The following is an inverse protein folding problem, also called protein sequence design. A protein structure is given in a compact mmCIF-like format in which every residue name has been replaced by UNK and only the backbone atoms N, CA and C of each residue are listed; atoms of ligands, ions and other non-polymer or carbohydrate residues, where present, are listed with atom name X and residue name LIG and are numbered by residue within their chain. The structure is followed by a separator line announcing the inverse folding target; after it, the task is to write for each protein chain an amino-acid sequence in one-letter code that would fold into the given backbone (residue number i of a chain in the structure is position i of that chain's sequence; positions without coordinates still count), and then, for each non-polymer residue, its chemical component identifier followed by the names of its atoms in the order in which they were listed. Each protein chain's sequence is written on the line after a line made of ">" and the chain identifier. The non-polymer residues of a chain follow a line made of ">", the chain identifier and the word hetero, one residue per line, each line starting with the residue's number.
data_IF_997212205433
#
_entry.id   IF_997212205433
#
_cell.length_a   1.000
_cell.length_b   1.000
_cell.length_c   1.000
_cell.angle_alpha   90.00
_cell.angle_beta   90.00
_cell.angle_gamma   90.00
#
_symmetry.space_group_name_H-M   'P 1'
#
loop_
_entity.id
_entity.type
_entity.pdbx_description
1 polymer ?
#
# COMPACT_ATOMS: atom_id res chain seq x y z
N UNK A 1 15.18 -35.73 24.82
CA UNK A 1 16.15 -34.64 24.44
C UNK A 1 16.69 -33.54 25.89
N UNK A 2 17.85 -32.67 26.14
CA UNK A 2 17.71 -32.35 27.35
C UNK A 2 17.46 -30.70 26.88
N UNK A 3 17.32 -30.03 28.12
CA UNK A 3 15.96 -29.28 28.01
C UNK A 3 16.87 -27.65 26.82
N UNK A 4 17.87 -27.65 27.35
CA UNK A 4 18.70 -27.14 26.22
C UNK A 4 19.04 -27.10 25.00
N UNK A 5 18.58 -28.08 24.28
CA UNK A 5 18.73 -28.87 22.99
C UNK A 5 17.48 -28.11 22.59
N UNK A 6 16.45 -28.27 23.48
CA UNK A 6 15.07 -28.17 23.21
C UNK A 6 14.88 -26.11 22.48
N UNK A 7 15.53 -25.59 23.53
CA UNK A 7 15.84 -24.63 23.69
C UNK A 7 16.58 -23.54 22.75
N UNK A 8 17.50 -24.26 21.94
CA UNK A 8 18.27 -24.28 21.13
C UNK A 8 17.91 -24.55 19.78
N UNK A 9 16.81 -25.63 19.95
CA UNK A 9 15.91 -25.87 18.26
C UNK A 9 14.74 -24.85 18.30
N UNK A 10 14.71 -24.83 19.28
CA UNK A 10 13.59 -23.12 19.27
C UNK A 10 13.73 -22.01 18.48
N UNK A 11 15.16 -21.75 19.27
CA UNK A 11 15.83 -20.42 18.62
C UNK A 11 16.46 -20.66 17.55
N UNK A 12 16.55 -21.36 17.01
CA UNK A 12 16.67 -21.85 15.78
C UNK A 12 15.46 -21.54 14.97
N UNK A 13 14.90 -22.23 14.79
CA UNK A 13 13.38 -21.86 14.41
C UNK A 13 12.67 -20.93 14.44
N UNK A 14 12.93 -19.57 15.59
CA UNK A 14 12.35 -18.60 15.79
C UNK A 14 13.30 -17.45 14.98
N UNK A 15 14.15 -17.73 14.61
CA UNK A 15 15.50 -16.91 13.95
C UNK A 15 14.95 -17.42 12.63
N UNK A 16 14.49 -18.04 11.82
CA UNK A 16 13.96 -18.90 10.83
C UNK A 16 13.16 -18.22 10.35
N UNK A 17 12.30 -18.12 10.76
CA UNK A 17 10.60 -17.63 10.85
C UNK A 17 11.13 -15.80 11.20
N UNK A 18 11.61 -15.44 11.66
CA UNK A 18 12.20 -13.85 11.74
C UNK A 18 12.90 -13.58 10.28
N UNK A 19 13.79 -14.46 9.95
CA UNK A 19 14.48 -13.79 8.53
C UNK A 19 13.06 -14.51 7.40
N UNK A 20 12.67 -15.14 7.21
CA UNK A 20 11.10 -15.30 6.20
C UNK A 20 10.31 -14.14 6.88
N UNK A 21 10.05 -13.67 7.73
CA UNK A 21 8.49 -12.53 7.96
C UNK A 21 9.52 -11.09 7.72
N UNK A 22 10.48 -11.76 7.74
CA UNK A 22 11.47 -9.85 7.24
C UNK A 22 11.55 -9.77 6.01
N UNK A 23 11.69 -11.08 5.14
CA UNK A 23 11.69 -10.85 3.72
C UNK A 23 10.55 -10.53 2.59
N UNK A 24 9.52 -11.66 3.62
CA UNK A 24 8.24 -11.24 2.88
C UNK A 24 7.76 -9.79 2.84
N UNK A 25 7.79 -9.46 4.13
CA UNK A 25 7.20 -7.68 4.60
C UNK A 25 7.82 -6.75 3.90
N UNK A 26 9.41 -7.41 3.45
CA UNK A 26 10.72 -6.19 2.03
C UNK A 26 9.87 -6.41 1.29
N UNK A 27 9.39 -7.85 0.57
CA UNK A 27 9.26 -7.82 -0.99
C UNK A 27 7.35 -7.34 -1.31
N UNK A 28 6.89 -7.31 -0.13
CA UNK A 28 5.27 -6.44 0.16
C UNK A 28 5.40 -5.38 -0.33
N UNK A 29 6.72 -4.80 0.23
CA UNK A 29 6.64 -3.00 0.63
C UNK A 29 7.26 -2.11 -0.89
N UNK A 30 8.80 -3.60 -1.63
CA UNK A 30 9.40 -3.12 -2.35
C UNK A 30 9.01 -3.52 -3.83
N UNK A 31 8.43 -4.75 -3.83
CA UNK A 31 7.96 -5.47 -5.05
C UNK A 31 7.26 -5.23 -5.71
N UNK A 32 5.91 -5.36 -4.81
CA UNK A 32 4.72 -4.82 -5.27
C UNK A 32 4.15 -3.86 -4.31
N UNK A 33 4.30 -2.31 -4.84
CA UNK A 33 3.93 -1.08 -4.10
C UNK A 33 3.03 -0.36 -4.82
N UNK A 34 1.64 -0.51 -3.68
CA UNK A 34 0.49 -0.06 -3.70
C UNK A 34 0.34 0.76 -4.91
N UNK A 35 -0.99 0.86 -5.87
CA UNK A 35 -0.62 1.56 -6.49
C UNK A 35 -0.64 0.70 -8.11
N UNK A 36 0.18 0.58 -8.56
CA UNK A 36 0.61 -0.08 -9.78
C UNK A 36 -0.30 -1.44 -10.21
N UNK A 37 -1.70 -1.03 -10.65
CA UNK A 37 -2.85 -1.94 -11.64
C UNK A 37 -2.80 -2.98 -11.71
N UNK A 38 -2.95 -4.49 -11.33
CA UNK A 38 -3.27 -5.76 -11.58
C UNK A 38 -1.93 -6.50 -11.86
N UNK A 39 -0.90 -5.85 -12.81
CA UNK A 39 0.32 -6.43 -13.76
C UNK A 39 1.32 -6.89 -12.54
N UNK A 40 1.60 -6.52 -11.72
CA UNK A 40 2.44 -7.27 -10.52
C UNK A 40 2.04 -8.40 -10.24
N UNK A 41 2.16 -9.98 -10.85
CA UNK A 41 2.30 -10.87 -10.34
C UNK A 41 3.23 -11.81 -10.65
N UNK A 42 4.27 -11.99 -8.86
CA UNK A 42 5.07 -12.55 -8.57
C UNK A 42 4.87 -14.32 -8.53
N UNK A 43 5.30 -14.84 -9.02
CA UNK A 43 5.02 -16.36 -9.63
C UNK A 43 3.65 -16.75 -9.82
N UNK A 44 2.75 -15.82 -10.44
CA UNK A 44 1.26 -16.08 -10.87
C UNK A 44 0.47 -15.68 -9.52
N UNK A 45 0.83 -15.09 -8.12
CA UNK A 45 0.47 -14.78 -7.14
C UNK A 45 0.35 -13.73 -7.43
N UNK A 46 -1.10 -12.28 -6.38
CA UNK A 46 -1.06 -11.10 -6.83
C UNK A 46 -0.97 -10.86 -5.69
N UNK A 47 -0.93 -9.61 -5.34
CA UNK A 47 -0.80 -8.93 -3.97
C UNK A 47 -1.38 -9.01 -2.67
N UNK A 48 -2.84 -9.69 -3.17
CA UNK A 48 -3.62 -10.06 -2.12
C UNK A 48 -3.87 -11.33 -1.38
N UNK A 49 -3.00 -12.38 -2.29
CA UNK A 49 -2.79 -13.76 -2.11
C UNK A 49 -1.42 -13.53 -1.06
N UNK A 50 0.00 -12.91 -1.61
CA UNK A 50 0.62 -12.72 -0.94
C UNK A 50 0.76 -12.29 0.61
N UNK A 51 -0.17 -11.10 0.26
CA UNK A 51 -0.64 -10.98 1.75
C UNK A 51 -1.36 -11.75 2.79
N UNK A 52 -1.98 -12.53 1.91
CA UNK A 52 -2.99 -13.32 3.23
C UNK A 52 -1.57 -14.49 3.23
N UNK A 53 -1.06 -15.02 2.67
CA UNK A 53 0.36 -16.06 3.03
C UNK A 53 1.10 -15.19 4.35
N UNK A 54 1.57 -13.86 3.92
CA UNK A 54 2.17 -12.98 4.98
C UNK A 54 1.89 -13.16 6.50
N UNK A 55 0.41 -12.88 6.24
CA UNK A 55 -0.41 -13.02 7.64
C UNK A 55 -0.52 -14.23 7.90
N UNK A 56 -0.74 -15.42 7.78
CA UNK A 56 -0.51 -16.46 7.99
C UNK A 56 0.85 -16.74 9.01
N UNK A 57 1.98 -16.91 7.93
CA UNK A 57 2.94 -16.97 8.43
C UNK A 57 3.64 -15.82 10.01
N UNK A 58 2.80 -14.66 9.67
CA UNK A 58 2.82 -13.94 11.14
C UNK A 58 2.24 -14.18 12.13
N UNK A 59 0.98 -15.15 12.25
CA UNK A 59 0.51 -15.68 13.12
C UNK A 59 1.37 -17.03 13.91
N UNK A 60 1.99 -17.80 12.57
CA UNK A 60 3.20 -18.75 13.34
C UNK A 60 3.79 -18.38 13.64
N UNK A 61 4.92 -17.43 13.47
CA UNK A 61 6.12 -16.92 14.01
C UNK A 61 5.38 -16.42 15.06
N UNK A 62 4.47 -15.38 15.33
CA UNK A 62 4.02 -14.87 16.36
C UNK A 62 3.63 -16.19 17.94
N UNK A 63 3.05 -16.90 17.23
CA UNK A 63 2.83 -18.28 18.18
C UNK A 63 4.22 -19.26 18.72
N UNK A 64 5.13 -19.11 17.69
CA UNK A 64 6.46 -19.20 18.11
C UNK A 64 7.24 -18.41 18.53
N UNK A 65 7.03 -17.38 18.57
CA UNK A 65 7.97 -16.20 19.51
C UNK A 65 7.61 -16.18 20.76
N UNK A 66 6.01 -16.46 21.06
CA UNK A 66 5.15 -16.51 22.47
C UNK A 66 6.27 -17.81 23.06
N UNK A 67 6.02 -18.73 22.62
CA UNK A 67 6.55 -20.31 23.04
C UNK A 67 7.67 -19.78 23.49
N UNK A 68 8.77 -19.17 22.37
CA UNK A 68 10.17 -18.43 22.62
C UNK A 68 10.33 -18.05 23.93
N UNK A 69 9.73 -17.26 24.37
CA UNK A 69 9.49 -16.11 25.29
C UNK A 69 9.30 -17.37 27.09
N UNK A 70 7.82 -17.65 26.53
CA UNK A 70 7.60 -18.41 28.14
C UNK A 70 8.79 -19.69 28.47
N UNK A 71 9.54 -20.12 27.11
CA UNK A 71 10.89 -20.91 27.50
C UNK A 71 11.96 -20.57 28.46
N UNK A 72 12.08 -19.07 27.92
CA UNK A 72 13.09 -18.54 28.01
C UNK A 72 13.24 -17.46 28.83
N UNK A 73 11.54 -17.45 29.98
CA UNK A 73 10.96 -16.99 30.74
C UNK A 73 11.97 -16.58 31.84
N UNK A 74 12.34 -17.59 32.84
CA UNK A 74 13.59 -17.91 33.75
C UNK A 74 14.67 -17.01 33.35
N UNK A 75 15.51 -17.05 31.91
CA UNK A 75 16.09 -16.07 31.82
C UNK A 75 15.49 -14.58 31.94
N UNK A 76 14.51 -14.22 31.28
CA UNK A 76 13.82 -12.61 31.29
C UNK A 76 13.59 -12.56 32.47
N UNK A 77 13.21 -13.03 33.41
CA UNK A 77 13.37 -12.78 35.36
C UNK A 77 14.94 -12.27 35.43
N UNK A 78 15.60 -13.83 35.28
CA UNK A 78 17.26 -13.47 35.23
C UNK A 78 17.51 -11.82 34.89
N UNK A 79 17.21 -11.23 34.18
CA UNK A 79 17.39 -10.32 32.92
C UNK A 79 17.16 -9.02 34.01
N UNK A 80 15.42 -9.19 34.19
CA UNK A 80 14.74 -8.38 34.68
C UNK A 80 15.22 -8.09 36.54
N UNK A 81 15.40 -9.32 37.34
CA UNK A 81 15.47 -9.15 38.76
C UNK A 81 17.22 -9.63 39.27
N UNK A 82 18.01 -9.63 37.88
CA UNK A 82 19.41 -9.66 37.78
C UNK A 82 20.12 -8.79 39.02
N UNK A 83 21.07 -9.05 39.73
CA UNK A 83 21.79 -8.29 40.60
C UNK A 83 22.69 -7.39 39.45
N UNK A 84 23.29 -5.84 39.62
CA UNK A 84 23.75 -5.56 38.60
C UNK A 84 25.56 -5.84 38.86
N UNK A 85 26.13 -7.03 38.47
CA UNK A 85 27.27 -7.12 38.28
C UNK A 85 28.11 -6.72 37.77
N UNK A 86 29.44 -6.32 37.60
CA UNK A 86 30.51 -5.26 36.67
C UNK A 86 30.58 -5.27 34.82
N UNK A 87 29.57 -5.10 34.23
CA UNK A 87 29.18 -5.36 32.92
C UNK A 87 27.52 -5.31 32.74
N UNK A 88 26.72 -5.24 33.57
CA UNK A 88 25.39 -5.59 33.45
C UNK A 88 24.81 -3.89 32.76
N UNK A 89 25.52 -2.73 33.14
CA UNK A 89 25.07 -1.76 32.52
C UNK A 89 24.63 -1.58 31.19
N UNK A 90 25.47 -2.23 29.86
CA UNK A 90 25.08 -2.32 28.86
C UNK A 90 23.86 -3.53 28.33
N UNK A 91 23.64 -3.89 28.79
CA UNK A 91 22.28 -5.28 29.04
C UNK A 91 21.25 -4.79 29.41
N UNK A 92 21.00 -3.41 30.82
CA UNK A 92 19.54 -3.04 31.00
C UNK A 92 19.96 -1.87 29.76
N UNK A 93 21.05 -0.80 29.20
CA UNK A 93 20.41 -0.16 29.10
C UNK A 93 20.12 -0.69 27.44
N UNK A 94 20.43 -1.38 26.96
CA UNK A 94 19.76 -2.02 25.49
C UNK A 94 18.77 -2.63 25.56
N UNK A 95 18.01 -2.91 27.12
CA UNK A 95 16.78 -3.31 26.99
C UNK A 95 15.96 -1.87 27.38
N UNK A 96 16.17 -0.80 27.71
CA UNK A 96 15.56 0.14 28.07
C UNK A 96 15.88 1.17 26.62
N UNK A 97 16.85 1.42 25.50
CA UNK A 97 16.84 1.35 24.20
C UNK A 97 15.39 0.81 23.77
N UNK A 98 15.52 -0.66 23.64
CA UNK A 98 14.37 -1.43 23.18
C UNK A 98 12.61 -0.98 23.50
N UNK A 99 12.55 -0.48 24.83
CA UNK A 99 11.43 -0.59 25.09
C UNK A 99 11.26 1.18 24.76
N UNK A 100 12.12 2.36 24.96
CA UNK A 100 11.86 3.15 24.33
C UNK A 100 11.61 3.49 22.92
N UNK A 101 11.92 2.90 22.22
CA UNK A 101 11.74 2.65 21.25
C UNK A 101 10.74 1.75 20.46
N UNK A 102 10.07 0.74 21.11
CA UNK A 102 8.34 0.52 20.92
C UNK A 102 7.60 1.13 21.39
N UNK A 103 7.75 2.14 22.60
CA UNK A 103 6.92 3.20 22.80
C UNK A 103 6.99 4.21 21.89
N UNK A 104 7.80 4.58 21.34
CA UNK A 104 8.50 5.71 20.47
C UNK A 104 7.39 5.29 18.73
N UNK A 105 7.24 3.95 18.75
CA UNK A 105 6.35 3.15 17.40
C UNK A 105 5.22 3.59 17.78
N UNK A 106 4.77 2.76 19.21
CA UNK A 106 3.43 2.57 19.29
C UNK A 106 2.87 4.55 19.75
N UNK A 107 3.63 5.12 19.66
CA UNK A 107 3.05 6.63 19.81
C UNK A 107 3.10 7.18 18.34
N UNK A 108 3.92 6.47 17.65
CA UNK A 108 3.83 6.91 16.20
C UNK A 108 2.77 6.71 15.39
N UNK A 109 2.02 5.35 15.93
CA UNK A 109 1.16 4.75 14.71
C UNK A 109 -0.54 5.75 15.63
N UNK A 110 -0.20 5.83 17.13
CA UNK A 110 -0.85 6.52 17.89
C UNK A 110 -1.30 8.19 17.05
N UNK A 111 -0.03 8.88 16.92
CA UNK A 111 -0.14 10.27 16.44
C UNK A 111 -0.27 10.22 15.04
N UNK A 112 -0.39 9.42 13.90
CA UNK A 112 -0.73 9.45 12.70
C UNK A 112 -2.06 9.77 12.99
N UNK A 113 -2.30 11.33 12.23
CA UNK A 113 -3.58 11.51 12.45
C UNK A 113 -4.18 10.69 11.40
N UNK A 114 -5.54 9.75 11.57
CA UNK A 114 -6.25 9.15 11.16
C UNK A 114 -6.95 10.78 10.52
N UNK A 115 -6.77 10.64 9.55
CA UNK A 115 -7.57 11.39 8.41
C UNK A 115 -9.05 10.66 7.89
N UNK A 116 -9.90 10.46 8.47
CA UNK A 116 -11.06 9.73 8.51
C UNK A 116 -11.79 11.01 7.34
N UNK A 117 -11.31 11.22 5.94
CA UNK A 117 -12.04 11.32 5.44
C UNK A 117 -13.94 11.00 4.95
N UNK A 118 -14.34 11.73 5.61
CA UNK A 118 -15.54 11.98 5.99
C UNK A 118 -17.22 12.26 5.20
N UNK A 119 -15.91 12.34 3.84
CA UNK A 119 -16.46 12.79 2.76
C UNK A 119 -15.93 12.33 1.23
N UNK A 120 -15.76 11.33 1.22
CA UNK A 120 -15.65 10.72 0.35
C UNK A 120 -15.95 9.03 -0.02
N UNK A 121 -17.25 8.92 -0.68
CA UNK A 121 -17.29 7.64 -1.35
C UNK A 121 -15.80 7.22 -2.17
N UNK A 122 -15.24 6.52 -1.97
CA UNK A 122 -13.85 5.60 -2.65
C UNK A 122 -13.07 6.95 -3.07
N UNK A 123 -12.14 7.19 -2.45
CA UNK A 123 -11.16 7.80 -2.75
C UNK A 123 -9.25 7.13 -2.80
N UNK A 124 -9.21 6.05 -3.81
CA UNK A 124 -7.94 5.34 -4.03
C UNK A 124 -6.95 6.86 -3.95
N UNK A 125 -5.40 5.96 -3.14
CA UNK A 125 -4.77 6.66 -3.06
C UNK A 125 -4.63 7.46 -4.29
N UNK A 126 -4.51 9.13 -4.49
CA UNK A 126 -4.01 9.82 -5.82
C UNK A 126 -2.57 10.34 -5.11
N UNK A 127 -2.00 9.89 -6.29
CA UNK A 127 -0.56 9.95 -6.45
C UNK A 127 -0.37 11.92 -7.02
N UNK A 128 0.50 12.64 -6.38
CA UNK A 128 0.32 13.80 -6.75
C UNK A 128 1.16 14.20 -7.96
N UNK A 129 -0.51 13.79 -9.04
CA UNK A 129 -0.48 15.43 -10.02
C UNK A 129 -1.08 16.07 -10.43
N UNK A 130 -0.49 17.32 -9.83
CA UNK A 130 -1.15 18.78 -9.78
C UNK A 130 -1.77 18.38 -11.58
N UNK A 131 -2.96 18.06 -11.76
CA UNK A 131 -4.01 18.65 -13.15
C UNK A 131 -4.80 19.65 -12.30
N UNK A 132 -4.82 21.02 -12.75
CA UNK A 132 -6.19 21.64 -12.50
C UNK A 132 -7.41 21.14 -12.81
N UNK A 133 -8.02 21.48 -12.22
CA UNK A 133 -9.66 20.32 -12.17
C UNK A 133 -10.74 20.69 -13.22
N UNK A 134 -10.31 19.84 -14.01
CA UNK A 134 -11.79 19.53 -14.66
C UNK A 134 -11.85 18.41 -14.29
N UNK A 135 -13.45 18.79 -13.37
CA UNK A 135 -14.19 17.15 -13.40
C UNK A 135 -14.46 16.22 -14.56
N UNK A 136 -13.57 15.59 -15.15
CA UNK A 136 -14.19 14.75 -16.11
C UNK A 136 -14.13 13.12 -15.67
N UNK A 137 -15.00 12.60 -15.33
CA UNK A 137 -15.30 11.36 -14.96
C UNK A 137 -15.60 10.68 -16.01
N UNK A 138 -14.93 9.51 -15.72
CA UNK A 138 -15.36 8.21 -16.53
C UNK A 138 -16.98 8.16 -17.23
N UNK A 139 -18.03 8.04 -16.40
CA UNK A 139 -19.50 8.07 -16.33
C UNK A 139 -20.13 9.24 -17.43
N UNK A 140 -19.38 9.71 -17.24
CA UNK A 140 -19.71 11.69 -18.16
C UNK A 140 -20.08 11.26 -19.31
N UNK A 141 -20.83 11.30 -20.27
CA UNK A 141 -20.91 10.99 -21.38
C UNK A 141 -20.81 12.49 -22.17
N UNK A 142 -20.18 12.33 -23.93
CA UNK A 142 -19.80 13.63 -24.70
C UNK A 142 -20.71 14.92 -24.61
N UNK A 143 -21.67 14.45 -24.31
CA UNK A 143 -22.69 15.38 -24.45
C UNK A 143 -22.50 16.45 -23.12
N UNK A 144 -22.09 15.92 -22.29
CA UNK A 144 -22.60 16.18 -20.85
C UNK A 144 -20.77 16.91 -20.74
N UNK A 145 -19.87 16.59 -21.58
CA UNK A 145 -18.84 17.09 -21.44
C UNK A 145 -18.78 18.12 -22.79
N UNK A 146 -19.22 18.22 -23.44
CA UNK A 146 -19.42 19.43 -24.03
C UNK A 146 -19.95 20.28 -23.63
N UNK A 147 -21.55 20.08 -22.47
CA UNK A 147 -21.98 21.68 -21.65
C UNK A 147 -21.43 21.78 -20.68
N UNK A 148 -19.80 20.75 -20.42
CA UNK A 148 -18.82 21.84 -18.85
C UNK A 148 -18.26 22.00 -19.82
N UNK A 149 -17.48 21.63 -20.08
CA UNK A 149 -16.19 22.14 -20.45
C UNK A 149 -16.49 23.31 -22.06
N UNK A 150 -17.44 23.44 -22.97
CA UNK A 150 -17.67 24.21 -24.04
C UNK A 150 -16.98 23.56 -25.35
N UNK A 151 -16.15 21.96 -25.40
CA UNK A 151 -15.61 21.86 -26.07
C UNK A 151 -16.78 21.17 -26.69
N UNK A 152 -17.09 21.15 -28.45
CA UNK A 152 -18.06 19.79 -28.63
C UNK A 152 -17.52 18.45 -28.90
N UNK A 153 -18.31 18.10 -28.83
CA UNK A 153 -18.68 16.51 -28.46
C UNK A 153 -17.58 16.30 -29.80
N UNK A 154 -18.02 16.59 -30.99
CA UNK A 154 -17.35 16.68 -32.56
C UNK A 154 -15.84 16.42 -32.40
N UNK A 155 -15.42 17.56 -31.47
CA UNK A 155 -13.76 18.32 -32.04
C UNK A 155 -13.44 17.13 -30.90
N UNK A 156 -13.52 16.20 -30.21
CA UNK A 156 -13.11 15.23 -29.20
C UNK A 156 -13.47 14.14 -30.20
N UNK A 157 -14.03 13.50 -30.49
CA UNK A 157 -14.39 12.19 -31.55
C UNK A 157 -13.39 12.63 -32.57
N UNK A 158 -13.18 13.19 -33.18
CA UNK A 158 -11.90 13.40 -34.54
C UNK A 158 -10.86 13.75 -33.66
N UNK A 159 -10.37 14.28 -32.87
CA UNK A 159 -9.37 14.18 -31.83
C UNK A 159 -8.77 13.12 -31.59
N UNK A 160 -9.69 12.13 -30.58
CA UNK A 160 -9.62 10.82 -30.00
C UNK A 160 -9.51 9.41 -31.77
N UNK A 161 -9.85 10.14 -32.95
CA UNK A 161 -9.55 8.95 -34.13
C UNK A 161 -11.49 7.92 -33.98
N UNK A 162 -12.12 8.38 -33.26
CA UNK A 162 -13.22 7.51 -33.04
C UNK A 162 -14.39 7.62 -34.72
N UNK A 163 -14.77 6.55 -34.68
CA UNK A 163 -15.25 6.47 -35.99
C UNK A 163 -16.77 7.27 -35.86
N UNK A 164 -16.98 8.25 -36.72
CA UNK A 164 -18.04 9.39 -37.03
C UNK A 164 -19.37 8.83 -36.38
N UNK A 165 -19.90 7.87 -36.91
CA UNK A 165 -21.25 6.93 -36.17
C UNK A 165 -20.77 6.84 -34.60
N UNK A 166 -19.99 7.48 -33.76
CA UNK A 166 -20.72 7.48 -32.29
C UNK A 166 -21.22 8.31 -31.75
N UNK A 167 -22.20 7.54 -31.27
CA UNK A 167 -23.30 8.41 -30.45
C UNK A 167 -22.90 9.18 -29.37
N UNK A 168 -23.15 10.56 -29.15
CA UNK A 168 -23.03 11.66 -28.59
C UNK A 168 -23.24 11.43 -26.98
N UNK A 169 -24.28 10.71 -26.71
CA UNK A 169 -24.43 10.12 -25.56
C UNK A 169 -24.04 9.20 -24.85
N UNK A 170 -23.09 8.31 -25.57
CA UNK A 170 -22.25 7.13 -24.64
C UNK A 170 -21.49 7.67 -23.93
N UNK A 171 -21.41 6.97 -23.08
CA UNK A 171 -20.26 7.35 -21.92
C UNK A 171 -18.83 7.16 -22.09
N UNK A 172 -18.03 7.85 -21.55
CA UNK A 172 -16.53 8.20 -21.97
C UNK A 172 -15.88 6.65 -21.36
N UNK A 173 -16.56 5.96 -20.41
CA UNK A 173 -15.93 4.92 -19.87
C UNK A 173 -16.21 3.47 -20.17
N UNK A 174 -17.18 3.34 -21.50
CA UNK A 174 -17.80 2.77 -22.23
C UNK A 174 -16.72 2.76 -23.69
N UNK A 175 -16.86 4.09 -24.45
CA UNK A 175 -15.80 4.20 -25.14
C UNK A 175 -14.15 4.11 -24.66
N UNK A 176 -13.96 4.27 -23.82
CA UNK A 176 -12.53 3.75 -23.46
C UNK A 176 -12.01 2.29 -23.46
N UNK A 177 -12.79 1.81 -22.97
CA UNK A 177 -12.87 -0.02 -23.27
C UNK A 177 -12.92 -0.05 -24.64
N UNK A 178 -14.02 0.23 -25.37
CA UNK A 178 -14.13 -0.30 -26.72
C UNK A 178 -12.58 0.59 -27.84
N UNK A 179 -12.41 1.10 -27.94
CA UNK A 179 -11.21 2.05 -28.15
C UNK A 179 -10.33 2.51 -27.78
N UNK A 180 -9.63 1.79 -26.85
CA UNK A 180 -8.46 1.72 -25.53
C UNK A 180 -7.75 2.82 -25.51
N UNK A 181 -8.49 4.00 -25.74
CA UNK A 181 -7.70 5.26 -24.94
C UNK A 181 -7.63 5.44 -23.53
N UNK A 182 -6.79 6.19 -23.24
CA UNK A 182 -6.77 7.05 -21.53
C UNK A 182 -8.07 8.21 -20.94
N UNK A 183 -8.49 8.12 -20.15
CA UNK A 183 -8.98 9.57 -19.46
C UNK A 183 -8.51 10.64 -20.10
N UNK A 184 -6.87 10.59 -19.46
CA UNK A 184 -6.04 11.56 -19.76
C UNK A 184 -5.47 12.31 -20.95
N UNK A 185 -6.18 11.44 -22.37
CA UNK A 185 -5.74 11.65 -23.17
C UNK A 185 -7.32 12.83 -23.70
N UNK A 186 -8.21 12.51 -23.40
CA UNK A 186 -9.11 13.32 -23.33
C UNK A 186 -8.81 14.69 -22.81
N UNK A 187 -8.73 14.78 -21.62
CA UNK A 187 -8.31 16.09 -20.98
C UNK A 187 -7.07 16.49 -21.31
N UNK A 188 -6.36 16.02 -22.11
CA UNK A 188 -5.42 16.75 -22.61
C UNK A 188 -5.93 17.33 -24.20
N UNK A 189 -6.65 16.62 -24.74
CA UNK A 189 -7.41 17.02 -25.62
C UNK A 189 -8.49 18.50 -25.34
N UNK A 190 -8.95 18.39 -24.70
CA UNK A 190 -9.82 19.62 -23.80
C UNK A 190 -8.52 20.85 -23.60
N UNK A 191 -7.81 20.82 -22.63
CA UNK A 191 -6.57 21.37 -22.32
C UNK A 191 -6.02 22.26 -23.58
N UNK A 192 -5.92 21.10 -24.62
CA UNK A 192 -4.93 21.75 -25.89
C UNK A 192 -6.16 22.98 -26.59
N UNK A 193 -7.36 22.55 -26.31
CA UNK A 193 -8.58 23.39 -26.92
C UNK A 193 -8.71 24.72 -26.53
N UNK A 194 -8.73 24.47 -25.40
CA UNK A 194 -8.75 26.02 -24.18
C UNK A 194 -7.48 26.81 -24.35
N UNK A 195 -6.25 26.32 -24.30
CA UNK A 195 -5.43 26.85 -24.80
C UNK A 195 -4.97 27.89 -26.37
N UNK A 196 -6.10 27.05 -27.47
CA UNK A 196 -6.32 27.79 -28.76
C UNK A 196 -7.06 28.63 -28.63
N UNK A 197 -8.62 28.35 -27.54
CA UNK A 197 -9.34 29.55 -27.79
C UNK A 197 -8.76 31.16 -27.07
N UNK A 198 -8.10 30.86 -26.07
CA UNK A 198 -7.42 32.10 -25.36
C UNK A 198 -6.01 33.15 -26.30
N UNK A 199 -5.66 32.47 -27.24
CA UNK A 199 -5.02 32.92 -28.25
C UNK A 199 -6.00 33.64 -29.99
#
# INVERSE_FOLDING_TARGET
>A
MRRTNINFIIDVIAFIGFVVMTITGVLMRYVLPPGSGHYSTIWSLDRHEWGSIHFWMSVVFFSLLTLHLVLHWRWVMSVVTGRPSEGSGFRAGLGIVGLLTVIALALSLLLTPVKIDLNNNGASFSSSHKYEDTQIRGSMTLKEIEATTGVSATYIIKSLKLPESTSKDEQLGSLKRKHKFELIDVREIIKKYNSKKER
#
